data_IF_001068838486
#
_entry.id   IF_001068838486
#
_cell.length_a   1.000
_cell.length_b   1.000
_cell.length_c   1.000
_cell.angle_alpha   90.00
_cell.angle_beta   90.00
_cell.angle_gamma   90.00
#
_symmetry.space_group_name_H-M   'P 1'
#
loop_
_entity.id
_entity.type
_entity.pdbx_description
1 polymer ?
#
# COMPACT_ATOMS: atom_id res chain seq x y z
N UNK A 1 -12.55 20.19 12.98
CA UNK A 1 -13.44 19.60 11.20
C UNK A 1 -12.76 18.94 10.57
N UNK A 2 -12.93 17.46 11.10
CA UNK A 2 -13.05 16.32 10.27
C UNK A 2 -13.63 16.61 8.93
N UNK A 3 -12.63 17.21 7.72
CA UNK A 3 -13.70 16.98 6.35
C UNK A 3 -13.43 15.28 6.36
N UNK A 4 -14.38 14.87 6.21
CA UNK A 4 -14.42 13.48 5.19
C UNK A 4 -13.05 13.50 4.45
N UNK A 5 -12.49 12.36 4.47
CA UNK A 5 -11.16 11.75 3.04
C UNK A 5 -11.43 11.49 2.02
N UNK A 6 -11.60 11.68 0.96
CA UNK A 6 -11.67 10.30 0.06
C UNK A 6 -10.35 9.72 -0.40
N UNK A 7 -10.60 8.35 -0.46
CA UNK A 7 -9.56 7.63 -1.36
C UNK A 7 -9.56 7.50 -2.77
N UNK A 8 -8.70 7.40 -3.50
CA UNK A 8 -9.00 7.23 -5.19
C UNK A 8 -7.77 6.13 -5.30
N UNK A 9 -8.04 4.97 -5.69
CA UNK A 9 -7.15 4.11 -6.37
C UNK A 9 -6.41 3.43 -7.72
N UNK A 10 -5.48 4.05 -8.21
CA UNK A 10 -5.21 3.82 -9.30
C UNK A 10 -5.10 2.29 -9.91
N UNK A 11 -5.10 2.14 -11.02
CA UNK A 11 -5.28 0.60 -11.75
C UNK A 11 -3.46 -0.26 -11.44
N UNK A 12 -2.65 0.89 -11.72
CA UNK A 12 -1.26 0.25 -10.96
C UNK A 12 -1.10 0.02 -10.21
N UNK A 13 -1.24 0.62 -8.91
CA UNK A 13 -1.00 0.06 -7.42
C UNK A 13 -1.98 -0.96 -7.22
N UNK A 14 -3.22 -1.27 -7.46
CA UNK A 14 -4.26 -2.04 -7.46
C UNK A 14 -3.77 -3.30 -8.18
N UNK A 15 -3.30 -3.74 -9.21
CA UNK A 15 -2.72 -4.83 -10.05
C UNK A 15 -1.62 -5.30 -9.42
N UNK A 16 -0.65 -4.27 -8.72
CA UNK A 16 0.62 -4.81 -7.60
C UNK A 16 0.46 -5.61 -6.88
N UNK A 17 -0.51 -4.91 -5.80
CA UNK A 17 -1.19 -6.07 -5.11
C UNK A 17 -2.00 -7.20 -5.04
N UNK A 18 -2.38 -7.01 -6.49
CA UNK A 18 -3.50 -8.92 -6.59
C UNK A 18 -2.20 -9.20 -7.00
N UNK A 19 -1.41 -9.08 -8.06
CA UNK A 19 -0.39 -9.55 -8.63
C UNK A 19 0.80 -10.44 -7.51
N UNK A 20 0.97 -9.19 -6.37
CA UNK A 20 2.05 -10.08 -4.99
C UNK A 20 0.67 -11.43 -4.47
N UNK A 21 -0.63 -10.97 -4.23
CA UNK A 21 -1.42 -12.07 -3.27
C UNK A 21 -1.38 -13.49 -3.95
N UNK A 22 -1.48 -12.80 -5.92
CA UNK A 22 -1.70 -14.03 -6.09
C UNK A 22 0.18 -15.09 -6.47
N UNK A 23 1.12 -14.30 -6.82
CA UNK A 23 2.19 -14.94 -6.55
C UNK A 23 2.49 -15.91 -4.98
N UNK A 24 2.03 -15.32 -3.91
CA UNK A 24 1.77 -15.60 -2.96
C UNK A 24 0.52 -16.65 -2.41
N UNK A 25 -0.01 -17.31 -3.08
CA UNK A 25 -1.35 -17.58 -2.79
C UNK A 25 -1.84 -18.34 -1.71
N UNK A 26 -1.32 -19.06 -0.74
CA UNK A 26 -0.98 -20.01 0.19
C UNK A 26 -0.03 -18.68 1.18
N UNK A 27 0.18 -17.93 1.30
CA UNK A 27 0.94 -17.06 2.46
C UNK A 27 -0.11 -16.09 2.32
N UNK A 28 -0.31 -15.11 3.68
CA UNK A 28 -0.20 -13.74 3.84
C UNK A 28 0.44 -12.65 3.31
N UNK A 29 -0.21 -11.60 2.30
CA UNK A 29 0.47 -10.93 2.04
C UNK A 29 0.70 -9.26 2.70
N UNK A 30 1.87 -8.68 2.43
CA UNK A 30 1.55 -6.91 2.66
C UNK A 30 2.07 -6.20 2.11
N UNK A 31 1.47 -4.76 1.77
CA UNK A 31 2.15 -4.02 1.48
C UNK A 31 2.03 -2.09 1.37
N UNK A 32 2.76 -1.37 1.13
CA UNK A 32 1.96 0.03 1.58
C UNK A 32 1.90 1.06 0.02
N UNK A 33 0.73 1.23 0.60
CA UNK A 33 0.29 2.29 -0.64
C UNK A 33 0.78 3.75 -0.77
N UNK A 34 1.21 3.93 -1.95
CA UNK A 34 1.86 5.46 -1.58
C UNK A 34 0.53 6.56 -2.66
N UNK A 35 0.70 7.63 -2.15
CA UNK A 35 -0.38 8.47 -2.65
C UNK A 35 -0.14 9.87 -2.73
N UNK A 36 -0.91 10.66 -3.18
CA UNK A 36 -0.65 12.19 -2.61
C UNK A 36 -1.78 12.93 -2.20
N UNK A 37 -1.91 13.48 -0.97
CA UNK A 37 -2.75 14.16 -0.92
C UNK A 37 -3.06 15.64 -1.60
N UNK A 38 -4.51 15.72 -2.05
CA UNK A 38 -4.89 16.79 -2.60
C UNK A 38 -5.76 17.53 -1.90
N UNK A 39 -5.38 18.98 -0.66
CA UNK A 39 -5.48 19.62 0.10
C UNK A 39 -7.02 20.45 -0.09
N UNK A 40 -7.04 20.86 -1.67
CA UNK A 40 -8.08 21.41 -2.38
C UNK A 40 -9.27 20.48 -2.28
N UNK A 41 -9.18 19.02 -2.76
CA UNK A 41 -10.38 18.22 -3.02
C UNK A 41 -10.60 17.28 -1.30
N UNK A 42 -9.91 17.10 -0.64
CA UNK A 42 -9.56 16.33 0.71
C UNK A 42 -9.43 14.70 0.26
N UNK A 43 -8.82 14.29 -0.62
CA UNK A 43 -8.58 13.12 -1.56
C UNK A 43 -7.56 13.02 -1.66
N UNK A 44 -6.67 11.98 -1.36
CA UNK A 44 -5.65 10.59 -1.71
C UNK A 44 -5.76 10.12 -2.95
N UNK A 45 -4.85 10.79 -3.76
CA UNK A 45 -4.57 9.49 -5.30
C UNK A 45 -3.50 8.70 -4.86
N UNK A 46 -3.82 7.24 -4.54
CA UNK A 46 -3.10 6.49 -4.47
C UNK A 46 -2.38 5.88 -6.07
N UNK A 47 -1.15 6.77 -6.03
CA UNK A 47 -0.41 6.58 -7.50
C UNK A 47 -0.01 4.89 -7.38
N UNK A 48 1.00 4.75 -6.58
CA UNK A 48 1.85 3.18 -6.36
C UNK A 48 1.16 2.50 -5.35
N UNK A 49 1.83 1.13 -5.39
CA UNK A 49 1.49 0.45 -3.95
C UNK A 49 3.44 0.06 -4.38
N UNK A 50 3.92 -0.67 -3.21
CA UNK A 50 5.21 -1.59 -2.75
C UNK A 50 4.38 -3.19 -1.88
N UNK A 51 4.65 -4.12 -2.75
CA UNK A 51 4.61 -4.80 -1.58
C UNK A 51 6.08 -5.31 -1.09
N UNK A 52 5.16 -5.74 -0.15
CA UNK A 52 6.70 -5.94 1.38
C UNK A 52 7.06 -7.43 1.25
N UNK A 53 5.77 -8.09 1.93
CA UNK A 53 6.09 -9.57 2.89
C UNK A 53 4.91 -10.40 2.31
N UNK A 54 5.77 -11.23 2.64
CA UNK A 54 4.73 -12.57 2.18
C UNK A 54 4.83 -13.84 3.11
N UNK A 55 6.14 -13.30 3.91
CA UNK A 55 6.34 -14.56 5.44
C UNK A 55 7.18 -13.05 6.11
N UNK A 56 6.69 -13.81 8.16
CA UNK A 56 7.00 -13.37 8.76
C UNK A 56 6.88 -11.93 9.17
N UNK A 57 5.73 -11.50 8.63
CA UNK A 57 5.09 -9.90 8.71
C UNK A 57 5.23 -9.57 9.78
N UNK A 58 4.92 -9.79 10.61
CA UNK A 58 4.91 -9.13 12.30
C UNK A 58 6.28 -9.14 12.63
N UNK A 59 7.80 -9.51 11.73
CA UNK A 59 8.94 -8.89 12.21
C UNK A 59 9.31 -7.34 11.89
N UNK A 60 9.27 -6.72 12.91
CA UNK A 60 9.51 -5.30 12.73
C UNK A 60 10.69 -4.91 11.94
N UNK A 61 11.99 -5.98 11.84
CA UNK A 61 13.18 -5.49 11.40
C UNK A 61 12.78 -5.29 10.03
N UNK A 62 11.83 -6.19 9.48
CA UNK A 62 11.43 -6.05 7.97
C UNK A 62 10.75 -5.06 7.46
N UNK A 63 9.81 -4.75 8.32
CA UNK A 63 9.23 -3.55 7.97
C UNK A 63 9.94 -2.17 8.35
N UNK A 64 10.59 -2.06 9.27
CA UNK A 64 11.60 -0.60 9.67
C UNK A 64 12.96 -0.46 8.19
N UNK A 65 13.14 -1.90 7.91
CA UNK A 65 14.31 -1.60 6.71
C UNK A 65 13.08 -1.03 5.41
N UNK A 66 12.58 -1.93 5.50
CA UNK A 66 11.07 -1.12 4.25
C UNK A 66 10.90 -0.31 3.91
N UNK A 67 10.96 0.90 5.18
CA UNK A 67 9.91 1.99 5.65
C UNK A 67 11.46 3.10 5.19
N UNK A 68 12.49 2.63 5.24
CA UNK A 68 13.52 3.61 4.93
C UNK A 68 13.87 3.52 3.82
N UNK A 69 14.01 2.78 3.29
CA UNK A 69 14.09 2.01 1.31
C UNK A 69 13.48 3.01 0.59
#
# INVERSE_FOLDING_TARGET
MGGEVKFQLGQNPYIKLVLHALKHRVSSVNGILIGRLDDASSTVDIVDAVPLSHSQIGLLPTLEIALIQ
#
